data_IF_054832660193
#
_entry.id   IF_054832660193
#
_cell.length_a   1.000
_cell.length_b   1.000
_cell.length_c   1.000
_cell.angle_alpha   90.00
_cell.angle_beta   90.00
_cell.angle_gamma   90.00
#
_symmetry.space_group_name_H-M   'P 1'
#
loop_
_entity.id
_entity.type
_entity.pdbx_description
1 polymer ?
#
# COMPACT_ATOMS: atom_id res chain seq x y z
N UNK A 1 -12.82 -1.34 6.29
CA UNK A 1 -12.41 -1.39 5.29
C UNK A 1 -10.63 -2.01 5.24
N UNK A 2 -11.10 -3.15 3.47
CA UNK A 2 -9.44 -3.72 3.44
C UNK A 2 -9.24 -3.15 1.70
N UNK A 3 -7.91 -2.53 2.15
CA UNK A 3 -7.33 -1.51 1.22
C UNK A 3 -5.87 -2.18 0.93
N UNK A 4 -5.75 -2.39 -0.36
CA UNK A 4 -4.25 -2.67 -1.09
C UNK A 4 -3.54 -1.42 -1.50
N UNK A 5 -2.49 -0.82 -1.13
CA UNK A 5 -1.46 -0.12 -0.91
C UNK A 5 -0.33 -0.16 -1.67
N UNK A 6 -0.27 0.05 -3.60
CA UNK A 6 0.98 0.19 -4.14
C UNK A 6 2.13 0.65 -4.31
N UNK A 7 3.02 1.01 -3.83
CA UNK A 7 4.30 1.68 -4.03
C UNK A 7 5.06 1.34 -5.00
N UNK A 8 5.29 2.53 -6.13
CA UNK A 8 5.93 1.79 -7.30
C UNK A 8 6.88 2.65 -7.44
N UNK A 9 8.69 2.24 -7.52
CA UNK A 9 9.26 3.26 -7.36
C UNK A 9 10.17 3.38 -8.81
N UNK A 10 10.19 4.39 -8.57
CA UNK A 10 11.08 4.69 -10.59
C UNK A 10 12.48 4.18 -10.79
N UNK A 11 12.74 4.22 -11.74
CA UNK A 11 13.91 3.87 -12.32
C UNK A 11 14.61 5.06 -12.59
N UNK A 12 15.95 4.31 -12.35
CA UNK A 12 16.93 5.60 -12.32
C UNK A 12 16.93 6.43 -11.03
N UNK A 13 16.07 6.39 -9.91
CA UNK A 13 16.90 7.11 -8.93
C UNK A 13 17.90 6.52 -8.35
N UNK A 14 18.69 7.31 -7.89
CA UNK A 14 19.81 7.93 -7.08
C UNK A 14 19.92 6.61 -6.00
N UNK A 15 20.83 5.51 -5.33
CA UNK A 15 20.96 5.24 -4.11
C UNK A 15 20.46 5.95 -2.94
N UNK A 16 21.05 7.27 -3.03
CA UNK A 16 20.52 8.11 -1.62
C UNK A 16 18.75 7.93 -1.93
N UNK A 17 18.43 8.88 -2.89
CA UNK A 17 16.64 8.81 -3.08
C UNK A 17 15.75 7.44 -2.71
N UNK A 18 16.61 6.30 -3.22
CA UNK A 18 16.11 5.47 -3.28
C UNK A 18 15.73 4.46 -1.34
N UNK A 19 17.23 5.10 -0.56
CA UNK A 19 17.58 5.36 0.59
C UNK A 19 16.57 5.46 1.75
N UNK A 20 15.98 6.55 1.17
CA UNK A 20 15.14 7.82 1.51
C UNK A 20 14.01 7.45 1.72
N UNK A 21 13.56 6.64 0.60
CA UNK A 21 11.77 6.23 0.57
C UNK A 21 11.99 4.74 0.84
N UNK A 22 12.95 4.01 1.27
CA UNK A 22 12.93 2.51 1.76
C UNK A 22 12.66 3.37 3.65
N UNK A 23 13.26 4.45 3.86
CA UNK A 23 13.48 4.11 5.61
C UNK A 23 12.18 4.99 5.62
N UNK A 24 11.52 5.64 5.21
CA UNK A 24 10.14 6.30 5.37
C UNK A 24 9.41 5.18 5.23
N UNK A 25 9.16 4.06 4.39
CA UNK A 25 8.62 3.54 3.86
C UNK A 25 8.49 2.32 5.54
N UNK A 26 9.89 2.28 5.94
CA UNK A 26 9.91 0.72 6.53
C UNK A 26 9.62 2.03 7.91
N UNK A 27 9.86 2.71 8.30
CA UNK A 27 9.07 3.70 9.50
C UNK A 27 7.51 3.80 9.68
N UNK A 28 6.40 3.88 8.51
CA UNK A 28 5.29 3.48 8.14
C UNK A 28 4.97 2.10 8.49
N UNK A 29 5.97 0.90 7.87
CA UNK A 29 5.24 -0.14 8.31
C UNK A 29 5.03 -0.36 10.15
N UNK A 30 6.28 0.07 10.70
CA UNK A 30 6.51 -0.12 11.78
C UNK A 30 5.84 0.83 12.75
N UNK A 31 5.60 1.60 12.41
CA UNK A 31 4.45 2.57 13.19
C UNK A 31 3.36 3.12 12.19
N UNK A 32 2.18 2.84 11.94
CA UNK A 32 1.12 2.55 10.76
C UNK A 32 0.46 3.78 11.17
N UNK A 33 0.06 4.64 10.61
CA UNK A 33 -1.14 5.59 10.84
C UNK A 33 -2.21 5.21 11.87
N UNK A 34 -2.49 6.09 12.74
CA UNK A 34 -3.72 6.03 13.57
C UNK A 34 -4.69 5.28 12.34
N UNK A 35 -5.56 4.66 12.77
CA UNK A 35 -6.74 4.05 12.18
C UNK A 35 -6.39 2.83 10.71
N UNK A 36 -4.92 2.88 10.65
CA UNK A 36 -4.46 1.95 10.07
C UNK A 36 -4.00 0.53 10.47
N UNK A 37 -4.21 -0.27 10.72
CA UNK A 37 -4.11 -1.90 10.69
C UNK A 37 -3.15 -3.18 9.23
N UNK A 38 -2.11 -2.50 9.65
CA UNK A 38 -1.46 -3.75 8.51
C UNK A 38 -1.60 -5.23 8.74
N UNK A 39 -2.15 -5.66 7.71
CA UNK A 39 -2.13 -7.31 7.32
C UNK A 39 -0.85 -7.96 6.94
N UNK A 40 -0.59 -7.25 5.66
CA UNK A 40 1.06 -8.05 5.19
C UNK A 40 1.23 -6.57 4.31
N UNK A 41 2.54 -7.03 4.35
CA UNK A 41 3.60 -6.44 2.88
C UNK A 41 4.38 -7.08 2.35
N UNK A 42 4.48 -6.74 1.01
CA UNK A 42 5.79 -7.65 0.23
C UNK A 42 5.92 -6.80 -0.36
N UNK A 43 7.07 -6.76 -0.95
CA UNK A 43 7.66 -6.84 -2.00
C UNK A 43 8.53 -7.25 -2.91
N UNK A 44 7.63 -6.68 -4.20
CA UNK A 44 8.41 -7.33 -5.40
C UNK A 44 9.89 -6.66 -5.96
N UNK A 45 10.87 -7.37 -6.14
CA UNK A 45 12.52 -7.26 -6.46
C UNK A 45 12.14 -6.67 -7.44
N UNK A 46 12.15 -7.67 -8.72
CA UNK A 46 11.93 -7.70 -9.97
C UNK A 46 11.28 -6.72 -10.41
N UNK A 47 9.74 -6.40 -10.24
CA UNK A 47 9.25 -4.73 -10.68
C UNK A 47 9.46 -3.37 -9.35
N UNK A 48 9.94 -3.43 -9.00
CA UNK A 48 10.37 -2.72 -8.29
C UNK A 48 8.97 -2.01 -7.31
N UNK A 49 8.18 -2.75 -7.28
CA UNK A 49 6.72 -2.55 -6.54
C UNK A 49 7.06 -3.12 -4.52
N UNK A 50 6.08 -2.29 -3.74
CA UNK A 50 5.50 -2.70 -2.60
C UNK A 50 4.36 -2.87 -2.48
N UNK A 51 3.84 -3.70 -1.64
CA UNK A 51 2.35 -3.92 -1.95
C UNK A 51 1.97 -3.67 -0.60
N UNK A 52 0.77 -3.37 0.28
CA UNK A 52 0.47 -3.29 1.47
C UNK A 52 -1.06 -3.79 1.30
N UNK A 53 -1.26 -4.57 2.49
CA UNK A 53 -2.68 -5.19 2.09
C UNK A 53 -3.35 -3.81 4.22
N UNK A 54 -3.62 -3.65 4.32
CA UNK A 54 -4.41 -3.17 5.78
C UNK A 54 -5.79 -2.93 5.70
N UNK A 55 -6.07 -3.19 7.10
CA UNK A 55 -7.84 -2.76 7.23
C UNK A 55 -7.65 -1.02 8.35
N UNK A 56 -8.37 -0.18 7.03
CA UNK A 56 -8.93 1.67 7.41
C UNK A 56 -9.74 1.31 7.95
N UNK A 57 -9.90 2.15 8.91
CA UNK A 57 -11.25 2.43 9.75
C UNK A 57 -11.71 3.79 8.89
N UNK A 58 -12.72 4.48 9.48
CA UNK A 58 -12.99 5.87 9.10
C UNK A 58 -11.72 7.05 9.31
N UNK A 59 -11.41 6.53 10.62
CA UNK A 59 -9.98 7.12 10.75
C UNK A 59 -8.97 7.41 9.59
N UNK A 60 -8.37 6.01 9.96
CA UNK A 60 -7.39 6.05 8.98
C UNK A 60 -7.48 6.44 7.31
N UNK A 61 -9.02 6.73 6.84
CA UNK A 61 -9.04 6.87 5.38
C UNK A 61 -9.32 8.29 5.36
N UNK A 62 -9.46 9.47 6.74
CA UNK A 62 -8.84 10.53 6.77
C UNK A 62 -7.51 10.84 6.87
N UNK A 63 -7.03 10.03 7.28
CA UNK A 63 -5.27 9.87 7.13
C UNK A 63 -4.51 9.50 6.02
N UNK A 64 -5.42 8.56 4.97
CA UNK A 64 -4.94 8.44 3.89
C UNK A 64 -3.94 9.50 2.98
N UNK A 65 -4.00 11.05 3.70
CA UNK A 65 -3.12 11.50 2.62
C UNK A 65 -1.90 11.87 3.22
N UNK A 66 -1.60 11.22 4.50
CA UNK A 66 -0.23 10.66 5.05
C UNK A 66 0.46 9.68 4.61
N UNK A 67 -0.37 8.71 4.15
CA UNK A 67 0.06 7.37 3.67
C UNK A 67 0.43 7.98 1.72
N UNK A 68 -0.17 8.72 1.44
CA UNK A 68 0.15 9.49 -0.12
C UNK A 68 1.21 10.27 -0.09
N UNK A 69 1.70 10.73 1.06
CA UNK A 69 3.05 11.33 0.99
C UNK A 69 3.91 10.97 0.37
N UNK A 70 4.47 9.74 0.58
CA UNK A 70 5.26 8.97 -0.67
C UNK A 70 5.53 9.40 -1.47
N UNK A 71 4.33 10.10 -2.50
CA UNK A 71 4.56 10.65 -3.82
C UNK A 71 5.24 11.53 -3.87
N UNK A 72 5.81 12.58 -2.88
CA UNK A 72 6.61 13.29 -2.93
C UNK A 72 8.10 12.93 -2.56
N UNK A 73 8.42 11.65 -2.46
CA UNK A 73 9.68 11.34 -2.29
C UNK A 73 10.35 10.97 -4.17
N UNK A 74 11.06 11.42 -4.11
CA UNK A 74 11.84 11.35 -5.71
C UNK A 74 11.92 10.10 -6.55
N UNK A 75 12.08 8.96 -5.36
CA UNK A 75 12.28 7.72 -5.99
C UNK A 75 11.34 7.08 -5.90
N UNK A 76 9.63 7.62 -5.43
CA UNK A 76 8.68 6.72 -6.15
C UNK A 76 8.03 7.56 -7.45
N UNK A 77 7.70 6.69 -8.09
CA UNK A 77 6.95 7.38 -9.16
C UNK A 77 5.29 7.33 -8.98
N UNK A 78 4.85 6.30 -8.31
CA UNK A 78 3.27 6.36 -8.26
C UNK A 78 2.87 5.72 -6.69
N UNK A 79 1.83 6.40 -6.28
CA UNK A 79 1.29 5.75 -5.04
C UNK A 79 0.08 5.24 -5.20
N UNK A 80 -0.92 3.78 -4.95
CA UNK A 80 -1.84 3.98 -5.32
C UNK A 80 -2.56 2.80 -4.13
N UNK A 81 -4.23 3.55 -4.02
CA UNK A 81 -5.25 3.02 -3.03
C UNK A 81 -6.17 2.26 -3.91
N UNK A 82 -6.42 1.31 -3.44
CA UNK A 82 -7.66 0.19 -3.68
C UNK A 82 -8.23 -0.12 -2.64
N UNK A 83 -9.75 0.00 -2.54
CA UNK A 83 -10.45 -0.75 -1.85
C UNK A 83 -10.09 -2.08 -2.24
N UNK A 84 -10.31 -3.72 -1.43
CA UNK A 84 -10.14 -4.85 -2.08
C UNK A 84 -11.11 -5.92 -1.09
N UNK A 85 -11.48 -7.00 -1.52
CA UNK A 85 -12.09 -7.50 -0.71
C UNK A 85 -11.72 -9.31 -0.58
N UNK A 86 -11.98 -10.02 0.09
CA UNK A 86 -11.24 -11.09 0.77
C UNK A 86 -11.75 -12.16 -0.57
N UNK A 87 -10.98 -12.65 -0.79
CA UNK A 87 -10.86 -13.42 -2.07
C UNK A 87 -12.27 -14.60 -1.91
N UNK A 88 -12.30 -14.73 -0.92
CA UNK A 88 -12.99 -16.77 -0.68
C UNK A 88 -14.42 -15.79 -0.64
N UNK A 89 -14.22 -14.55 -0.16
CA UNK A 89 -15.75 -13.81 0.12
C UNK A 89 -16.01 -13.57 -1.30
N UNK A 90 -15.80 -12.53 -2.25
CA UNK A 90 -15.60 -12.35 -3.71
C UNK A 90 -16.22 -13.63 -4.59
N UNK A 91 -15.20 -14.63 -4.32
CA UNK A 91 -15.44 -16.21 -5.24
C UNK A 91 -16.64 -16.61 -4.50
N UNK A 92 -16.99 -16.59 -3.36
CA UNK A 92 -18.22 -17.37 -3.09
C UNK A 92 -19.63 -16.41 -3.47
N UNK A 93 -19.42 -15.61 -3.60
CA UNK A 93 -20.48 -14.20 -4.19
C UNK A 93 -20.84 -14.73 -6.06
N UNK A 94 -19.42 -14.63 -6.15
CA UNK A 94 -19.37 -14.95 -8.02
C UNK A 94 -20.12 -15.92 -8.00
N UNK A 95 -19.48 -17.15 -7.69
CA UNK A 95 -19.96 -18.28 -7.60
C UNK A 95 -21.81 -18.89 -7.39
N UNK A 96 -22.60 -18.00 -6.40
CA UNK A 96 -23.79 -17.76 -6.12
C UNK A 96 -24.72 -17.03 -7.08
N UNK A 97 -24.06 -16.63 -8.11
CA UNK A 97 -24.50 -14.86 -8.85
C UNK A 97 -24.84 -15.89 -10.25
N UNK A 98 -23.48 -16.58 -10.38
CA UNK A 98 -23.49 -18.16 -11.58
C UNK A 98 -24.11 -18.53 -11.69
N UNK A 99 -24.66 -19.77 -10.63
CA UNK A 99 -25.22 -20.64 -10.70
C UNK A 99 -27.30 -20.66 -11.57
#
# INVERSE_FOLDING_TARGET
>A
MLAMITIKFRSGATVAENKAAAQMLQDRLLNPNPGVKLINACADLGGGEVHVIADVSEQGTANIERTLQFRTQPAVESVTFRPVVDAKEALAVYLRMSA
#
